data_IF_072739017052
#
_entry.id   IF_072739017052
#
_cell.length_a   1.000
_cell.length_b   1.000
_cell.length_c   1.000
_cell.angle_alpha   90.00
_cell.angle_beta   90.00
_cell.angle_gamma   90.00
#
_symmetry.space_group_name_H-M   'P 1'
#
loop_
_entity.id
_entity.type
_entity.pdbx_description
1 polymer ?
#
# COMPACT_ATOMS: atom_id res chain seq x y z
N UNK A 1 26.20 -4.23 -24.83
CA UNK A 1 25.44 -5.01 -23.92
C UNK A 1 24.29 -4.29 -23.72
N UNK A 2 23.22 -5.42 -24.27
CA UNK A 2 21.78 -4.63 -24.72
C UNK A 2 21.13 -4.97 -23.79
N UNK A 3 20.59 -4.10 -23.08
CA UNK A 3 19.27 -3.75 -21.75
C UNK A 3 18.29 -4.74 -22.57
N UNK A 4 18.40 -6.29 -21.70
CA UNK A 4 16.89 -6.91 -21.87
C UNK A 4 15.36 -6.18 -21.04
N UNK A 5 14.76 -5.95 -22.31
CA UNK A 5 13.91 -5.07 -22.18
C UNK A 5 12.96 -6.09 -20.90
N UNK A 6 12.40 -6.10 -19.48
CA UNK A 6 11.43 -7.02 -19.21
C UNK A 6 10.44 -6.93 -19.86
N UNK A 7 9.74 -7.86 -20.74
CA UNK A 7 8.63 -7.95 -21.23
C UNK A 7 7.75 -8.85 -20.09
N UNK A 8 7.25 -7.64 -19.28
CA UNK A 8 6.08 -8.64 -18.71
C UNK A 8 5.05 -9.26 -19.51
N UNK A 9 4.34 -10.41 -19.80
CA UNK A 9 3.57 -11.02 -20.70
C UNK A 9 1.94 -9.88 -20.26
N UNK A 10 1.57 -9.58 -21.25
CA UNK A 10 0.58 -9.02 -21.40
C UNK A 10 -1.12 -9.79 -21.31
N UNK A 11 -0.70 -10.86 -20.15
CA UNK A 11 -1.39 -12.25 -20.11
C UNK A 11 -3.32 -12.17 -19.09
N UNK A 12 -3.65 -12.81 -18.93
CA UNK A 12 -4.80 -13.28 -18.68
C UNK A 12 -5.56 -12.95 -18.01
N UNK A 13 -5.25 -11.76 -16.65
CA UNK A 13 -6.09 -10.64 -16.83
C UNK A 13 -6.97 -10.31 -16.64
N UNK A 14 -7.40 -10.44 -18.42
CA UNK A 14 -8.37 -9.79 -19.17
C UNK A 14 -9.63 -11.45 -19.11
N UNK A 15 -9.25 -12.34 -19.31
CA UNK A 15 -10.31 -13.16 -19.09
C UNK A 15 -10.92 -14.49 -18.04
N UNK A 16 -10.37 -13.88 -16.60
CA UNK A 16 -11.45 -14.17 -16.24
C UNK A 16 -12.42 -13.26 -15.56
N UNK A 17 -13.53 -13.22 -15.92
CA UNK A 17 -14.99 -12.57 -15.12
C UNK A 17 -14.62 -13.01 -13.64
N UNK A 18 -14.08 -11.33 -13.36
CA UNK A 18 -13.93 -11.49 -11.69
C UNK A 18 -15.36 -11.10 -11.85
N UNK A 19 -16.37 -11.72 -11.39
CA UNK A 19 -17.60 -11.28 -10.68
C UNK A 19 -17.56 -10.63 -9.72
N UNK A 20 -16.47 -9.32 -9.58
CA UNK A 20 -16.77 -8.25 -8.82
C UNK A 20 -18.35 -8.07 -9.13
N UNK A 21 -18.89 -8.44 -8.16
CA UNK A 21 -20.37 -7.51 -8.18
C UNK A 21 -20.23 -6.10 -7.37
N UNK A 22 -20.62 -5.43 -8.07
CA UNK A 22 -20.67 -3.98 -7.38
C UNK A 22 -19.38 -3.11 -6.85
N UNK A 23 -18.36 -3.79 -7.89
CA UNK A 23 -16.89 -2.79 -7.55
C UNK A 23 -16.47 -3.52 -6.16
N UNK A 24 -16.82 -4.35 -5.32
CA UNK A 24 -16.54 -4.98 -3.70
C UNK A 24 -15.67 -5.99 -4.10
N UNK A 25 -13.96 -5.57 -3.96
CA UNK A 25 -12.93 -6.51 -3.83
C UNK A 25 -13.12 -7.39 -2.03
N UNK A 26 -13.39 -8.61 -2.26
CA UNK A 26 -13.53 -9.09 -0.85
C UNK A 26 -12.17 -9.96 -0.35
N UNK A 27 -12.04 -9.99 0.51
CA UNK A 27 -10.80 -10.76 0.96
C UNK A 27 -10.25 -12.06 0.39
N UNK A 28 -11.12 -13.02 -0.22
CA UNK A 28 -11.73 -14.57 -0.76
C UNK A 28 -11.01 -13.65 -1.94
N UNK A 29 -11.73 -13.03 -2.82
CA UNK A 29 -11.35 -12.34 -3.97
C UNK A 29 -9.76 -12.29 -4.47
N UNK A 30 -9.37 -11.21 -3.04
CA UNK A 30 -8.04 -10.86 -3.11
C UNK A 30 -6.92 -11.90 -3.15
N UNK A 31 -7.52 -13.08 -2.32
CA UNK A 31 -6.45 -14.13 -1.98
C UNK A 31 -6.11 -15.23 -2.98
N UNK A 32 -7.07 -14.74 -4.31
CA UNK A 32 -7.03 -15.61 -5.60
C UNK A 32 -6.58 -14.99 -6.30
N UNK A 33 -5.68 -13.87 -6.27
CA UNK A 33 -5.19 -13.39 -7.26
C UNK A 33 -4.09 -13.76 -7.48
N UNK A 34 -3.35 -13.56 -8.12
CA UNK A 34 -2.31 -14.14 -8.84
C UNK A 34 -0.75 -12.83 -8.79
N UNK A 35 -0.12 -12.88 -7.84
CA UNK A 35 0.86 -11.17 -6.91
C UNK A 35 2.13 -11.68 -6.76
N UNK A 36 2.49 -12.87 -7.07
CA UNK A 36 3.83 -14.02 -7.85
C UNK A 36 4.85 -12.74 -8.48
N UNK A 37 6.01 -12.25 -7.51
CA UNK A 37 6.72 -10.83 -8.37
C UNK A 37 6.13 -9.48 -7.86
N UNK A 38 5.00 -9.33 -7.29
CA UNK A 38 4.56 -8.29 -6.90
C UNK A 38 5.20 -7.97 -5.62
N UNK A 39 6.06 -7.21 -5.81
CA UNK A 39 6.95 -6.60 -4.50
C UNK A 39 6.59 -5.85 -3.24
N UNK A 40 5.23 -5.06 -4.16
CA UNK A 40 4.65 -3.82 -3.08
C UNK A 40 3.02 -3.96 -3.20
N UNK A 41 2.32 -3.97 -2.34
CA UNK A 41 0.51 -3.71 -2.25
C UNK A 41 1.01 -2.32 -1.28
N UNK A 42 -0.20 -1.36 -1.67
CA UNK A 42 -0.27 -0.42 -1.40
C UNK A 42 -1.82 -0.43 -0.65
N UNK A 43 -2.22 -0.73 0.21
CA UNK A 43 -4.00 -0.19 0.85
C UNK A 43 -4.16 1.03 1.49
N UNK A 44 -4.99 2.00 1.02
CA UNK A 44 -5.17 3.09 1.62
C UNK A 44 -6.32 3.32 2.22
N UNK A 45 -6.87 3.47 2.76
CA UNK A 45 -8.76 3.21 3.43
C UNK A 45 -9.03 4.31 3.10
N UNK A 46 -9.68 4.48 1.83
CA UNK A 46 -10.21 5.56 1.34
C UNK A 46 -11.68 5.87 1.81
N UNK A 47 -12.32 6.82 2.02
CA UNK A 47 -13.79 6.58 2.43
C UNK A 47 -14.61 7.51 1.12
N UNK A 48 -14.81 6.34 0.27
CA UNK A 48 -15.57 6.08 -1.06
C UNK A 48 -16.92 6.17 -0.38
N UNK A 49 -17.05 7.32 0.42
CA UNK A 49 -18.98 8.00 0.76
C UNK A 49 -19.58 6.82 0.27
N UNK A 50 -19.86 5.64 0.47
CA UNK A 50 -21.11 4.49 0.57
C UNK A 50 -20.95 3.17 0.87
N UNK A 51 -19.99 3.22 1.59
CA UNK A 51 -20.13 1.78 2.92
C UNK A 51 -19.28 1.77 3.99
N UNK A 52 -20.13 1.10 5.09
CA UNK A 52 -18.73 1.02 6.61
C UNK A 52 -17.90 -0.16 5.68
N UNK A 53 -16.84 0.51 5.62
CA UNK A 53 -15.72 -0.51 5.72
C UNK A 53 -15.41 -0.42 7.20
N UNK A 54 -16.04 -1.61 7.67
CA UNK A 54 -15.76 -1.87 9.16
C UNK A 54 -14.12 -1.98 9.32
N UNK A 55 -13.23 -0.67 9.31
CA UNK A 55 -12.00 -0.60 9.91
C UNK A 55 -11.52 -1.50 10.77
N UNK A 56 -10.41 -2.45 11.09
CA UNK A 56 -10.65 -2.97 12.23
C UNK A 56 -10.18 -4.64 11.25
N UNK A 57 -11.70 -5.48 11.24
CA UNK A 57 -10.74 -6.66 11.16
C UNK A 57 -10.99 -7.28 9.44
N UNK A 58 -11.74 -5.95 8.63
CA UNK A 58 -11.62 -6.03 7.35
C UNK A 58 -10.10 -5.62 6.67
N UNK A 59 -9.89 -5.05 7.10
CA UNK A 59 -8.08 -3.92 6.93
C UNK A 59 -7.11 -5.62 7.02
N UNK A 60 -6.99 -6.41 8.26
CA UNK A 60 -6.46 -7.16 8.39
C UNK A 60 -6.29 -8.72 7.80
N UNK A 61 -7.93 -8.72 7.28
CA UNK A 61 -8.61 -9.69 6.42
C UNK A 61 -8.14 -9.79 4.92
N UNK A 62 -7.79 -8.41 4.25
CA UNK A 62 -7.48 -8.04 2.69
C UNK A 62 -5.74 -8.33 3.29
N UNK A 63 -5.06 -7.68 4.16
CA UNK A 63 -3.32 -7.95 4.27
C UNK A 63 -3.00 -9.07 4.26
N UNK A 64 -3.93 -9.97 4.62
CA UNK A 64 -3.27 -11.37 4.89
C UNK A 64 -3.93 -11.88 3.17
N UNK A 65 -4.79 -11.98 2.64
CA UNK A 65 -5.25 -12.07 1.29
C UNK A 65 -4.47 -11.80 0.32
N UNK A 66 -3.57 -10.64 0.37
CA UNK A 66 -2.63 -10.18 -0.49
C UNK A 66 -0.94 -10.93 -0.84
N UNK A 67 -1.24 -11.24 0.71
CA UNK A 67 0.10 -11.66 1.04
C UNK A 67 0.03 -13.32 0.83
N UNK A 68 -0.92 -14.08 1.02
CA UNK A 68 -1.47 -15.30 0.14
C UNK A 68 -1.49 -15.34 -1.05
N UNK A 69 -2.37 -14.54 -1.90
CA UNK A 69 -1.56 -13.56 -3.36
C UNK A 69 -0.40 -13.63 -4.05
N UNK A 70 0.58 -14.02 -3.18
CA UNK A 70 1.99 -13.66 -3.40
C UNK A 70 2.63 -12.61 -3.48
N UNK A 71 1.92 -11.27 -3.06
CA UNK A 71 3.04 -10.31 -2.76
C UNK A 71 4.10 -10.01 -1.71
N UNK A 72 4.88 -9.80 -1.74
CA UNK A 72 6.07 -9.65 -1.21
C UNK A 72 6.17 -8.36 0.05
N UNK A 73 5.17 -7.61 -0.11
CA UNK A 73 4.97 -6.88 0.81
C UNK A 73 3.74 -6.11 0.99
N UNK A 74 2.79 -5.57 1.87
CA UNK A 74 1.70 -4.95 1.70
C UNK A 74 1.94 -3.49 2.93
N UNK A 75 1.90 -2.78 2.50
CA UNK A 75 1.29 -1.01 3.25
C UNK A 75 0.51 -1.02 3.43
N UNK A 76 -0.44 -1.00 4.15
CA UNK A 76 -1.79 -0.87 4.84
C UNK A 76 -2.32 0.38 5.24
N UNK A 77 -3.38 1.20 5.34
CA UNK A 77 -3.52 2.26 6.48
C UNK A 77 -5.05 1.48 7.40
N UNK A 78 -4.33 2.01 8.61
CA UNK A 78 -5.52 1.41 9.52
C UNK A 78 -6.73 2.84 9.98
N UNK A 79 -6.83 3.91 9.53
CA UNK A 79 -7.56 4.55 9.89
C UNK A 79 -7.52 5.45 8.42
N UNK A 80 -8.78 6.90 8.30
CA UNK A 80 -8.76 7.57 7.41
C UNK A 80 -7.82 8.35 7.26
N UNK A 81 -7.01 9.40 6.71
CA UNK A 81 -5.67 9.53 6.45
C UNK A 81 -5.65 10.85 5.66
N UNK A 82 -5.38 12.19 6.16
CA UNK A 82 -5.04 13.06 5.05
C UNK A 82 -4.64 13.14 3.81
N UNK A 83 -4.94 13.70 2.81
CA UNK A 83 -4.26 12.93 1.37
C UNK A 83 -3.25 13.82 1.48
N UNK A 84 -2.88 14.93 1.72
CA UNK A 84 -1.71 15.76 2.00
C UNK A 84 -0.70 15.21 2.86
N UNK A 85 -0.80 14.23 3.61
CA UNK A 85 0.09 13.50 4.66
C UNK A 85 0.67 12.26 3.86
N UNK A 86 -0.32 11.88 3.28
CA UNK A 86 -0.47 10.48 2.61
C UNK A 86 0.38 10.21 1.35
N UNK A 87 0.21 11.43 -0.02
CA UNK A 87 1.49 12.25 -0.95
C UNK A 87 2.13 11.98 -0.45
N UNK A 88 2.62 13.15 0.59
CA UNK A 88 3.93 13.34 0.96
C UNK A 88 4.67 12.20 1.86
N UNK A 89 4.18 11.10 2.64
CA UNK A 89 4.93 9.87 3.11
C UNK A 89 4.97 9.53 1.69
N UNK A 90 3.99 9.11 1.01
CA UNK A 90 4.25 7.80 -0.04
C UNK A 90 5.79 8.37 -1.24
N UNK A 91 5.34 9.65 -1.77
CA UNK A 91 6.34 9.84 -2.25
C UNK A 91 7.98 10.37 -1.77
N UNK A 92 7.95 10.27 -0.30
CA UNK A 92 9.48 10.26 -0.11
C UNK A 92 9.83 8.67 0.28
N UNK A 93 8.51 7.88 0.60
CA UNK A 93 9.33 6.30 0.31
C UNK A 93 9.52 5.87 -0.48
N UNK A 94 8.69 5.81 -1.64
CA UNK A 94 9.03 5.43 -3.14
C UNK A 94 9.89 6.39 -3.58
N UNK A 95 10.79 7.33 -3.23
CA UNK A 95 11.89 7.87 -3.73
C UNK A 95 13.09 7.17 -3.28
N UNK A 96 13.14 7.01 -1.64
CA UNK A 96 14.20 6.10 -1.11
C UNK A 96 14.55 4.97 -1.41
N UNK A 97 13.02 4.11 -1.37
CA UNK A 97 13.10 2.55 -1.80
C UNK A 97 13.57 2.32 -3.30
N UNK A 98 12.93 3.26 -4.25
CA UNK A 98 13.77 3.17 -5.65
C UNK A 98 15.22 3.73 -5.71
N UNK A 99 15.70 4.43 -4.61
CA UNK A 99 17.30 4.20 -4.45
C UNK A 99 18.03 3.95 -3.75
N UNK A 100 17.52 2.13 -3.77
CA UNK A 100 18.06 1.09 -2.93
C UNK A 100 17.93 1.07 -1.88
N UNK A 101 17.36 1.58 -1.01
CA UNK A 101 16.89 1.92 0.31
C UNK A 101 15.98 0.61 0.67
N UNK A 102 16.76 -0.64 1.97
CA UNK A 102 15.43 -1.18 1.85
C UNK A 102 14.41 -0.71 3.02
N UNK A 103 13.32 -1.29 2.53
CA UNK A 103 11.92 -1.18 2.60
C UNK A 103 11.24 -0.65 4.03
N UNK A 104 11.98 -1.28 5.12
CA UNK A 104 11.34 -0.98 6.57
C UNK A 104 12.36 0.46 6.52
N UNK A 105 13.24 0.26 6.30
CA UNK A 105 14.39 1.77 6.54
C UNK A 105 13.89 3.29 5.45
N UNK A 106 13.38 2.88 4.75
CA UNK A 106 13.16 3.84 3.78
C UNK A 106 11.80 4.45 4.19
N UNK A 107 10.94 3.16 4.51
CA UNK A 107 9.13 3.62 5.02
C UNK A 107 9.56 4.36 6.01
N UNK A 108 10.37 4.05 8.04
CA UNK A 108 11.09 4.44 8.83
C UNK A 108 11.17 5.94 8.65
N UNK A 109 12.08 6.15 7.19
CA UNK A 109 12.69 7.70 6.97
C UNK A 109 11.77 8.41 6.60
N UNK A 110 11.30 7.83 5.60
CA UNK A 110 9.21 8.78 5.14
C UNK A 110 8.65 9.22 6.40
N UNK A 111 8.26 8.19 7.09
CA UNK A 111 7.99 8.70 8.84
C UNK A 111 8.31 9.67 9.08
N UNK A 112 9.61 10.07 9.64
CA UNK A 112 10.44 10.66 10.32
C UNK A 112 10.56 11.87 9.50
N UNK A 113 10.88 12.38 8.11
CA UNK A 113 10.69 13.39 7.63
C UNK A 113 9.09 14.11 7.31
N UNK A 114 8.07 13.16 7.09
CA UNK A 114 6.57 13.58 8.10
C UNK A 114 6.68 14.29 8.92
N UNK A 115 7.30 13.34 10.29
CA UNK A 115 6.86 14.12 11.51
C UNK A 115 7.91 15.62 11.82
N UNK A 116 9.04 15.53 11.21
CA UNK A 116 10.02 16.43 11.22
C UNK A 116 9.09 17.81 10.18
N UNK A 117 8.15 17.54 9.92
CA UNK A 117 7.96 19.18 9.10
C UNK A 117 6.63 19.58 9.91
N UNK A 118 7.31 20.61 10.52
CA UNK A 118 6.67 21.92 11.59
C UNK A 118 6.77 22.41 10.72
N UNK A 119 6.06 23.70 10.85
CA UNK A 119 5.69 25.00 10.16
C UNK A 119 4.11 25.80 10.13
N UNK A 120 3.87 26.89 10.12
CA UNK A 120 2.65 28.09 10.36
C UNK A 120 1.60 27.68 9.45
N UNK A 121 1.62 27.00 8.60
CA UNK A 121 0.45 26.31 7.51
C UNK A 121 0.22 24.72 7.94
N UNK A 122 1.32 23.85 8.20
CA UNK A 122 1.39 22.83 8.24
C UNK A 122 1.71 21.86 9.48
N UNK A 123 1.57 21.13 10.29
CA UNK A 123 2.06 20.53 11.17
C UNK A 123 1.41 19.01 11.20
N UNK A 124 2.91 18.20 10.72
CA UNK A 124 2.24 16.88 11.03
C UNK A 124 2.83 15.86 12.11
N UNK A 125 3.31 16.72 13.27
CA UNK A 125 3.66 16.18 14.31
C UNK A 125 2.82 15.30 14.98
N UNK A 126 1.41 15.26 14.94
CA UNK A 126 0.79 14.46 15.17
C UNK A 126 0.68 12.62 14.81
N UNK A 127 0.60 11.60 15.43
CA UNK A 127 0.78 10.45 14.76
C UNK A 127 -0.34 10.05 14.12
N UNK A 128 -1.24 10.81 14.17
CA UNK A 128 -2.48 10.48 13.12
C UNK A 128 -2.28 10.53 11.77
N UNK A 129 -1.18 11.77 11.44
CA UNK A 129 -0.78 11.78 9.84
C UNK A 129 0.62 10.57 9.64
N UNK A 130 1.39 10.23 10.54
CA UNK A 130 2.65 9.57 10.04
C UNK A 130 2.50 7.81 10.86
N UNK A 131 1.62 7.80 11.32
CA UNK A 131 1.17 6.45 11.95
C UNK A 131 0.24 5.48 11.93
N UNK A 132 -0.37 6.16 10.94
CA UNK A 132 -1.68 5.05 10.20
C UNK A 132 -1.52 4.21 9.45
N UNK A 133 -0.15 3.89 8.73
CA UNK A 133 0.05 2.96 7.77
C UNK A 133 0.90 1.67 8.71
N UNK A 134 0.90 0.90 8.61
CA UNK A 134 1.74 -0.70 8.64
C UNK A 134 2.44 -1.18 7.53
N UNK A 135 3.21 -1.63 7.57
CA UNK A 135 4.71 -2.45 6.45
C UNK A 135 3.78 -3.59 7.12
N UNK A 136 4.01 -4.80 6.25
CA UNK A 136 4.44 -6.05 6.23
C UNK A 136 4.36 -6.66 5.40
N UNK A 137 5.36 -8.20 5.68
CA UNK A 137 5.96 -8.68 4.91
C UNK A 137 7.54 -8.42 5.01
N UNK A 138 8.21 -8.85 3.30
CA UNK A 138 9.95 -8.40 3.63
C UNK A 138 10.09 -7.11 3.88
N UNK A 139 11.04 -7.19 4.11
CA UNK A 139 11.68 -5.61 4.89
C UNK A 139 12.96 -5.37 3.74
N UNK A 140 13.67 -5.83 3.30
CA UNK A 140 14.41 -5.78 2.41
C UNK A 140 13.90 -4.86 1.22
#
# INVERSE_FOLDING_TARGET
>A
MAATANHFPKSEIGNRKSKIKNGLLTGLEASLLNLQGTELVILSACDSGTGEVKIGEGVMSLRRAFRIAGAETVLASHWKVSDQATSRLMTEFMRRWRSGEPRAKAWRAAQLALLATKGAKEDFSNPFFWAAFTLTGQWN
#
